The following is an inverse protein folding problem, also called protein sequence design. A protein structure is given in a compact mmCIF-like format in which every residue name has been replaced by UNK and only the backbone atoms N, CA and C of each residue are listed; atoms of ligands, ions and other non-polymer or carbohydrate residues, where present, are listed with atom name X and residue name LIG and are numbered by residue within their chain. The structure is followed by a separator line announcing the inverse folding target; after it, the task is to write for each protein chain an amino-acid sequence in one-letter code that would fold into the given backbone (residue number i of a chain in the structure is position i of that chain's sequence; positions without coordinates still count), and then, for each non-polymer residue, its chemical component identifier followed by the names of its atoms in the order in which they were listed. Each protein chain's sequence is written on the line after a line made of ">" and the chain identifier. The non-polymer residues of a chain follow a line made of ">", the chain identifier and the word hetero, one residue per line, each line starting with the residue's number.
data_IF_192787550784
#
_entry.id   IF_192787550784
#
_cell.length_a   1.000
_cell.length_b   1.000
_cell.length_c   1.000
_cell.angle_alpha   90.00
_cell.angle_beta   90.00
_cell.angle_gamma   90.00
#
_symmetry.space_group_name_H-M   'P 1'
#
loop_
_entity.id
_entity.type
_entity.pdbx_description
1 polymer ?
#
# COMPACT_ATOMS: atom_id res chain seq x y z
N UNK A 1 -7.90 -6.47 -8.32
CA UNK A 1 -6.74 -5.36 -7.55
C UNK A 1 -6.04 -4.32 -8.21
N UNK A 2 -7.15 -3.28 -9.37
CA UNK A 2 -6.93 -2.30 -9.19
C UNK A 2 -6.72 -1.30 -7.71
N UNK A 3 -7.80 -1.72 -7.12
CA UNK A 3 -8.18 -1.40 -5.56
C UNK A 3 -7.26 -1.47 -4.57
N UNK A 4 -6.14 -2.80 -4.58
CA UNK A 4 -5.12 -2.63 -3.73
C UNK A 4 -3.94 -1.50 -4.21
N UNK A 5 -3.72 -1.65 -5.51
CA UNK A 5 -2.91 -0.27 -5.95
C UNK A 5 -3.48 0.85 -5.60
N UNK A 6 -4.67 0.87 -5.36
CA UNK A 6 -5.43 2.29 -5.26
C UNK A 6 -4.91 3.27 -3.51
N UNK A 7 -4.52 1.87 -2.66
CA UNK A 7 -4.05 1.48 -1.16
C UNK A 7 -2.42 2.19 -1.65
N UNK A 8 -1.86 1.48 -2.61
CA UNK A 8 -0.50 1.72 -2.54
C UNK A 8 0.30 2.67 -3.09
N UNK A 9 -0.73 3.61 -3.99
CA UNK A 9 -0.65 4.96 -4.84
C UNK A 9 -1.33 5.66 -3.11
N UNK A 10 -2.11 5.63 -2.57
CA UNK A 10 -2.68 6.32 -1.15
C UNK A 10 -1.20 6.71 -0.06
N UNK A 11 -0.21 5.83 -0.12
CA UNK A 11 1.09 5.44 0.22
C UNK A 11 2.09 6.53 -0.15
N UNK A 12 2.35 6.02 -1.78
CA UNK A 12 3.03 6.56 -2.10
C UNK A 12 2.58 8.67 -2.26
N UNK A 13 1.48 8.91 -2.24
CA UNK A 13 0.99 10.11 -2.18
C UNK A 13 1.11 10.45 -1.30
N UNK A 14 0.98 10.19 0.24
CA UNK A 14 1.30 10.33 1.48
C UNK A 14 3.00 10.60 1.37
N UNK A 15 3.51 9.89 1.43
CA UNK A 15 5.43 9.82 1.27
C UNK A 15 5.94 10.91 0.28
N UNK A 16 5.29 11.35 -0.48
CA UNK A 16 5.56 12.22 -1.46
C UNK A 16 5.16 13.92 -0.86
N UNK A 17 3.83 13.52 -0.54
CA UNK A 17 3.36 14.95 0.30
C UNK A 17 3.59 15.73 1.68
N UNK A 18 4.16 14.57 2.34
CA UNK A 18 4.78 14.63 3.78
C UNK A 18 5.75 15.84 4.02
N UNK A 19 5.74 16.94 5.43
CA UNK A 19 6.94 17.94 5.51
C UNK A 19 8.61 16.87 5.40
N UNK A 20 8.60 17.86 4.56
CA UNK A 20 9.98 17.50 3.92
C UNK A 20 11.09 18.54 5.15
N UNK A 21 11.07 18.97 6.30
CA UNK A 21 11.86 20.22 7.02
C UNK A 21 11.89 19.37 8.30
N UNK A 22 12.03 19.82 9.00
CA UNK A 22 11.83 19.48 10.59
C UNK A 22 10.51 19.90 11.20
N UNK A 23 10.49 19.18 12.47
CA UNK A 23 8.83 19.03 12.66
C UNK A 23 8.57 19.53 14.20
N UNK A 24 9.76 20.81 14.43
CA UNK A 24 9.91 21.54 15.64
C UNK A 24 8.51 22.03 15.94
N UNK A 25 7.42 22.30 15.32
CA UNK A 25 6.70 23.01 16.23
C UNK A 25 5.60 21.93 16.36
N UNK A 26 4.64 22.29 16.88
CA UNK A 26 3.42 21.45 17.78
C UNK A 26 2.64 21.03 16.54
N UNK A 27 2.46 21.78 15.27
CA UNK A 27 1.43 21.88 14.65
C UNK A 27 2.02 20.69 13.21
N UNK A 28 3.18 21.29 13.15
CA UNK A 28 4.11 20.13 12.31
C UNK A 28 4.13 18.56 12.51
N UNK A 29 4.62 18.33 14.30
CA UNK A 29 4.46 17.04 14.84
C UNK A 29 3.04 16.29 14.77
N UNK A 30 1.64 17.89 14.69
CA UNK A 30 0.35 17.01 14.48
C UNK A 30 0.57 16.55 13.09
N UNK A 31 0.84 17.14 12.18
CA UNK A 31 0.86 16.59 10.48
C UNK A 31 1.41 15.59 10.61
N UNK A 32 2.70 15.16 11.29
CA UNK A 32 3.75 14.02 10.79
C UNK A 32 2.86 13.10 11.49
N UNK A 33 1.98 12.99 12.83
CA UNK A 33 1.22 12.07 13.64
C UNK A 33 0.29 11.28 12.41
N UNK A 34 -0.50 12.56 11.95
CA UNK A 34 -1.74 12.26 10.68
C UNK A 34 -0.87 11.29 9.49
N UNK A 35 0.16 11.79 8.92
CA UNK A 35 0.32 10.82 8.11
C UNK A 35 0.88 9.37 8.52
N UNK A 36 1.45 9.36 9.55
CA UNK A 36 1.86 7.95 10.62
C UNK A 36 0.59 7.29 10.65
N UNK A 37 -0.71 8.12 10.89
CA UNK A 37 -1.62 7.20 11.04
C UNK A 37 -2.44 6.58 9.99
N UNK A 38 -2.07 7.77 8.93
CA UNK A 38 -2.78 7.43 7.78
C UNK A 38 -2.00 5.91 7.02
N UNK A 39 -0.61 6.42 7.08
CA UNK A 39 0.12 5.12 6.51
C UNK A 39 0.03 3.96 7.10
N UNK A 40 -0.32 4.25 8.61
CA UNK A 40 -0.72 2.97 9.07
C UNK A 40 -1.85 1.64 8.65
N UNK A 41 -3.13 2.95 8.72
CA UNK A 41 -4.34 2.86 8.04
C UNK A 41 -4.08 2.10 6.62
N UNK A 42 -3.74 2.43 5.76
CA UNK A 42 -3.46 2.14 4.21
C UNK A 42 -2.75 0.61 4.71
N UNK A 43 -1.64 0.28 5.10
CA UNK A 43 -1.06 -0.90 5.63
C UNK A 43 -1.41 -2.28 6.49
N UNK A 44 -2.76 -1.51 7.08
CA UNK A 44 -3.42 -2.79 7.77
C UNK A 44 -4.52 -2.86 6.68
N UNK A 45 -5.19 -2.41 5.72
CA UNK A 45 -6.00 -2.47 4.54
C UNK A 45 -5.56 -3.57 3.73
N UNK A 46 -4.13 -3.08 3.33
CA UNK A 46 -3.42 -4.04 2.47
C UNK A 46 -2.99 -5.42 2.87
N UNK A 47 -2.23 -5.68 4.46
CA UNK A 47 -2.14 -6.42 4.90
C UNK A 47 -3.11 -7.82 5.24
N UNK A 48 -4.68 -6.95 5.39
CA UNK A 48 -6.26 -7.72 5.45
C UNK A 48 -5.98 -7.64 4.09
N UNK A 49 -6.03 -7.30 3.32
CA UNK A 49 -5.85 -8.48 1.73
C UNK A 49 -4.85 -9.11 1.58
N UNK A 50 -4.18 -8.94 1.78
CA UNK A 50 -2.53 -9.80 1.12
C UNK A 50 -2.90 -10.94 2.00
N UNK A 51 -3.18 -11.27 3.13
CA UNK A 51 -3.82 -12.54 4.34
C UNK A 51 -5.00 -12.83 4.29
N UNK A 52 -6.31 -12.54 3.77
CA UNK A 52 -7.31 -12.99 3.10
C UNK A 52 -7.43 -14.59 2.83
N UNK A 53 -7.77 -15.40 3.88
CA UNK A 53 -7.45 -16.87 3.22
C UNK A 53 -9.03 -17.31 2.29
N UNK A 54 -9.88 -16.16 2.18
CA UNK A 54 -10.51 -16.49 0.66
C UNK A 54 -9.26 -15.74 -0.46
N UNK A 55 -8.50 -15.19 -0.41
CA UNK A 55 -7.85 -15.06 -1.38
C UNK A 55 -6.98 -16.14 -1.84
N UNK A 56 -6.77 -16.83 -0.74
CA UNK A 56 -5.45 -18.45 -1.18
C UNK A 56 -7.06 -19.62 -2.21
N UNK A 57 -8.24 -19.05 -1.75
CA UNK A 57 -8.82 -20.18 -2.54
C UNK A 57 -9.17 -19.46 -3.80
N UNK A 58 -9.13 -17.73 -3.65
CA UNK A 58 -9.27 -17.34 -5.39
C UNK A 58 -8.19 -17.35 -6.30
N UNK A 59 -6.68 -17.39 -5.48
CA UNK A 59 -5.43 -17.86 -5.59
C UNK A 59 -5.41 -19.15 -6.92
N UNK A 60 -5.91 -20.48 -6.05
CA UNK A 60 -6.54 -21.43 -6.61
C UNK A 60 -7.36 -21.55 -7.22
N UNK A 61 -8.77 -20.70 -7.31
CA UNK A 61 -9.70 -20.76 -8.32
C UNK A 61 -8.90 -19.86 -9.73
N UNK A 62 -7.87 -19.17 -9.77
CA UNK A 62 -7.41 -18.67 -10.53
C UNK A 62 -6.18 -19.44 -11.73
N UNK A 63 -5.71 -20.04 -10.22
CA UNK A 63 -4.41 -20.98 -11.11
C UNK A 63 -5.56 -22.23 -11.87
N UNK A 64 -6.65 -22.50 -11.68
CA UNK A 64 -7.63 -23.48 -11.98
C UNK A 64 -8.41 -23.05 -13.57
N UNK A 65 -8.83 -21.52 -13.12
CA UNK A 65 -9.19 -21.09 -14.03
C UNK A 65 -8.20 -20.51 -15.08
N UNK A 66 -7.66 -21.51 -15.74
CA UNK A 66 -6.76 -21.23 -16.77
C UNK A 66 -6.56 -19.96 -17.96
N UNK A 67 -5.99 -18.95 -18.12
CA UNK A 67 -5.84 -18.33 -18.23
C UNK A 67 -4.98 -18.27 -19.75
N UNK A 68 -5.65 -18.77 -21.09
CA UNK A 68 -4.59 -19.57 -21.70
C UNK A 68 -3.53 -18.18 -22.54
N UNK A 69 -3.70 -17.01 -22.32
CA UNK A 69 -2.96 -15.59 -22.83
C UNK A 69 -1.99 -15.73 -21.81
N UNK A 70 -1.69 -16.03 -20.39
CA UNK A 70 -1.01 -15.71 -19.71
C UNK A 70 -0.20 -17.15 -19.02
N UNK A 71 1.37 -17.21 -19.26
CA UNK A 71 1.73 -18.37 -19.19
C UNK A 71 2.15 -17.61 -17.39
N UNK A 72 1.91 -19.20 -16.48
CA UNK A 72 2.83 -18.85 -15.18
C UNK A 72 1.93 -17.66 -13.81
N UNK A 73 0.83 -17.49 -14.60
CA UNK A 73 -0.25 -16.70 -14.07
C UNK A 73 -0.45 -16.24 -12.47
N UNK A 74 -0.89 -17.54 -12.23
CA UNK A 74 -1.17 -17.85 -10.60
C UNK A 74 0.36 -17.66 -9.89
N UNK A 75 0.96 -18.15 -10.46
CA UNK A 75 2.38 -18.12 -10.09
C UNK A 75 3.16 -16.31 -9.68
N UNK A 76 2.99 -16.08 -10.42
CA UNK A 76 3.14 -14.17 -10.76
C UNK A 76 2.57 -13.42 -10.13
N UNK A 77 0.92 -13.53 -9.34
CA UNK A 77 0.62 -13.29 -8.51
C UNK A 77 0.95 -13.38 -7.23
N UNK A 78 1.15 -14.72 -6.59
CA UNK A 78 1.61 -15.06 -5.69
C UNK A 78 3.01 -14.26 -4.83
N UNK A 79 4.30 -14.53 -6.22
CA UNK A 79 5.02 -13.68 -6.04
C UNK A 79 5.24 -11.95 -5.31
N UNK A 80 3.55 -11.39 -6.39
CA UNK A 80 3.05 -10.31 -5.98
C UNK A 80 2.94 -10.03 -4.83
N UNK A 81 2.24 -11.00 -3.94
CA UNK A 81 1.98 -10.87 -2.86
C UNK A 81 2.68 -11.04 -2.05
N UNK A 82 3.83 -11.95 -2.24
CA UNK A 82 4.91 -12.38 -0.97
C UNK A 82 5.58 -10.85 -1.05
N UNK A 83 5.77 -10.23 -2.33
CA UNK A 83 6.63 -8.92 -2.21
C UNK A 83 5.98 -7.85 -1.72
N UNK A 84 4.75 -7.73 -1.64
CA UNK A 84 3.76 -6.86 -1.05
C UNK A 84 3.74 -7.42 0.59
N UNK A 85 3.90 -8.35 1.08
CA UNK A 85 3.54 -8.53 2.35
C UNK A 85 5.28 -7.67 2.87
N UNK A 86 6.53 -8.63 2.08
CA UNK A 86 7.36 -8.19 2.59
C UNK A 86 7.72 -6.69 2.70
N UNK A 87 7.09 -5.81 1.62
CA UNK A 87 7.22 -4.26 1.10
C UNK A 87 6.67 -4.07 2.74
N UNK A 88 5.21 -4.28 3.29
CA UNK A 88 4.78 -3.38 4.49
C UNK A 88 5.28 -4.06 5.37
N UNK A 89 5.40 -4.82 5.67
CA UNK A 89 6.69 -5.21 7.22
C UNK A 89 8.20 -4.30 7.50
N UNK A 90 8.69 -4.10 5.97
CA UNK A 90 10.15 -2.85 6.29
C UNK A 90 8.97 -1.46 6.65
N UNK A 91 7.57 -1.48 5.58
CA UNK A 91 7.43 0.39 5.75
C UNK A 91 6.81 0.22 7.70
N UNK A 92 6.30 -0.81 7.49
CA UNK A 92 5.76 -0.70 9.18
C UNK A 92 6.57 -0.39 10.26
N UNK A 93 7.64 -1.25 10.37
CA UNK A 93 8.77 -0.61 10.56
C UNK A 93 9.96 0.52 10.62
N UNK A 94 9.70 1.22 9.25
CA UNK A 94 10.29 2.42 9.43
C UNK A 94 8.93 3.80 10.20
N UNK A 95 7.62 3.03 9.52
CA UNK A 95 7.00 4.43 11.13
C UNK A 95 7.37 4.38 11.95
N UNK A 96 7.45 2.84 12.46
CA UNK A 96 7.51 3.10 14.18
C UNK A 96 8.77 4.03 14.29
N UNK A 97 9.69 4.32 13.62
CA UNK A 97 11.14 4.91 13.82
C UNK A 97 10.61 6.55 13.69
N UNK A 98 9.29 6.30 12.68
CA UNK A 98 9.27 7.78 12.57
C UNK A 98 8.16 8.38 13.47
N UNK A 99 7.14 7.24 14.03
CA UNK A 99 6.76 7.54 15.67
C UNK A 99 7.44 7.91 16.57
N UNK A 100 8.59 7.37 16.66
CA UNK A 100 9.93 7.75 18.17
C UNK A 100 10.54 9.05 17.79
N UNK A 101 10.86 9.57 16.73
CA UNK A 101 11.01 10.93 16.54
C UNK A 101 9.89 12.01 16.62
N UNK A 102 8.73 11.58 16.68
CA UNK A 102 8.07 12.69 16.79
C UNK A 102 7.45 13.00 18.07
N UNK A 103 7.81 11.58 18.92
CA UNK A 103 7.78 11.67 20.64
C UNK A 103 8.83 12.17 20.95
N UNK A 104 9.69 11.87 20.63
CA UNK A 104 11.22 12.49 21.30
C UNK A 104 11.59 13.75 20.83
N UNK A 105 12.73 14.36 21.13
CA UNK A 105 13.15 15.61 21.16
C UNK A 105 14.69 15.03 19.76
N UNK A 106 13.65 14.89 18.92
CA UNK A 106 14.60 14.47 17.57
C UNK A 106 13.92 15.17 16.36
N UNK A 107 13.38 16.23 16.04
CA UNK A 107 12.71 16.90 15.08
C UNK A 107 13.76 16.93 14.01
N UNK A 108 15.31 16.66 13.69
CA UNK A 108 16.24 17.00 12.65
C UNK A 108 16.40 15.91 11.76
N UNK A 109 15.82 14.80 13.28
CA UNK A 109 15.96 13.53 11.83
C UNK A 109 14.55 13.10 11.27
N UNK A 110 13.51 13.72 10.95
CA UNK A 110 12.54 13.54 10.88
C UNK A 110 12.80 13.24 8.99
N UNK A 111 13.01 14.79 8.38
CA UNK A 111 13.41 15.23 7.02
C UNK A 111 13.89 13.86 6.20
N UNK A 112 15.33 13.40 6.71
CA UNK A 112 16.37 12.32 6.51
C UNK A 112 15.43 10.67 6.39
N UNK A 113 14.87 10.57 7.73
CA UNK A 113 13.94 9.21 8.08
C UNK A 113 13.07 9.28 7.24
N UNK A 114 12.06 10.39 7.31
CA UNK A 114 11.04 10.20 6.35
C UNK A 114 11.11 10.28 4.51
N UNK A 115 12.36 11.18 4.24
CA UNK A 115 12.56 10.45 2.68
C UNK A 115 13.38 9.47 2.54
N UNK A 116 13.83 8.97 3.61
CA UNK A 116 14.36 7.21 3.33
C UNK A 116 13.62 6.50 3.32
N UNK A 117 12.43 6.89 4.10
CA UNK A 117 11.45 5.47 3.69
C UNK A 117 10.67 5.94 2.46
N UNK A 118 10.45 7.26 2.05
CA UNK A 118 9.76 7.01 0.29
C UNK A 118 10.55 7.39 -0.40
N UNK A 119 11.89 6.88 -0.31
CA UNK A 119 12.83 5.89 -1.16
C UNK A 119 13.06 4.66 -1.17
N UNK A 120 12.97 4.40 -0.20
CA UNK A 120 12.54 3.00 0.32
C UNK A 120 11.13 2.21 -0.69
N UNK A 121 10.03 2.94 -0.50
CA UNK A 121 8.98 2.77 -1.66
C UNK A 121 8.79 2.79 -2.95
N UNK A 122 9.88 4.01 -3.36
CA UNK A 122 10.66 4.11 -4.66
C UNK A 122 11.23 3.23 -5.11
N UNK A 123 12.34 2.42 -4.26
CA UNK A 123 13.01 1.22 -4.54
C UNK A 123 12.58 -0.28 -4.62
N UNK A 124 11.56 -0.34 -4.35
CA UNK A 124 10.64 -1.10 -3.65
C UNK A 124 10.05 -1.90 -5.21
N UNK A 125 9.84 -1.01 -6.29
CA UNK A 125 8.79 -1.08 -7.88
C UNK A 125 7.60 -1.37 -7.59
N UNK A 126 7.17 -1.31 -6.87
CA UNK A 126 5.73 -1.15 -6.22
C UNK A 126 4.99 0.40 -7.07
N UNK A 127 5.76 1.22 -7.31
CA UNK A 127 5.18 2.25 -7.58
C UNK A 127 5.32 2.61 -9.27
N UNK A 128 4.51 3.67 -9.73
CA UNK A 128 3.71 3.36 -10.84
C UNK A 128 4.73 3.08 -12.32
N UNK A 129 6.14 2.91 -12.35
CA UNK A 129 6.97 3.19 -13.43
C UNK A 129 7.80 2.31 -13.82
N UNK A 130 7.28 0.95 -13.74
CA UNK A 130 8.17 -0.09 -14.35
C UNK A 130 7.00 -1.12 -15.09
N UNK A 131 7.05 -1.27 -16.85
CA UNK A 131 6.15 -1.84 -17.36
C UNK A 131 5.71 -3.23 -16.73
N UNK A 132 5.94 -3.74 -15.77
CA UNK A 132 5.38 -4.65 -15.07
C UNK A 132 4.43 -4.33 -14.13
N UNK A 133 3.96 -3.46 -13.28
CA UNK A 133 3.40 -2.89 -12.67
C UNK A 133 2.17 -2.67 -13.64
N UNK A 134 2.36 -2.03 -14.91
CA UNK A 134 0.68 -1.88 -15.76
C UNK A 134 0.10 -3.60 -15.41
N UNK A 135 1.26 -4.11 -16.33
CA UNK A 135 0.99 -5.99 -16.52
C UNK A 135 0.47 -6.29 -15.10
N UNK A 136 0.63 -6.12 -13.84
CA UNK A 136 -0.01 -6.37 -12.87
C UNK A 136 -1.31 -5.69 -12.35
N UNK A 137 -1.57 -4.55 -13.27
CA UNK A 137 -2.88 -3.93 -12.60
C UNK A 137 -4.24 -4.60 -13.88
N UNK A 138 -3.58 -4.95 -14.57
CA UNK A 138 -4.35 -5.50 -16.00
C UNK A 138 -5.00 -6.99 -15.53
N UNK A 139 -4.46 -7.68 -14.72
CA UNK A 139 -4.45 -9.11 -14.57
C UNK A 139 -4.77 -9.52 -13.16
N UNK A 140 -5.72 -8.72 -12.24
CA UNK A 140 -5.35 -8.66 -10.70
C UNK A 140 -6.94 -8.81 -10.28
N UNK A 141 -7.46 -9.68 -9.57
CA UNK A 141 -8.50 -10.50 -9.49
C UNK A 141 -9.93 -10.35 -8.96
N UNK A 142 -9.73 -9.25 -7.35
CA UNK A 142 -10.70 -8.89 -6.58
C UNK A 142 -11.98 -8.04 -7.58
N UNK A 143 -12.89 -8.62 -7.36
CA UNK A 143 -14.13 -7.96 -8.10
C UNK A 143 -14.81 -7.42 -6.41
N UNK A 144 -15.43 -5.89 -6.66
CA UNK A 144 -15.80 -5.49 -5.84
C UNK A 144 -16.79 -5.97 -4.90
N UNK A 145 -17.52 -7.06 -5.30
CA UNK A 145 -18.13 -8.03 -4.57
C UNK A 145 -17.54 -8.98 -3.32
N UNK A 146 -16.27 -9.25 -3.72
CA UNK A 146 -15.60 -9.85 -3.16
C UNK A 146 -14.00 -9.13 -1.74
N UNK A 147 -14.81 -7.54 -1.94
CA UNK A 147 -13.66 -7.27 -0.93
C UNK A 147 -14.92 -6.44 0.22
N UNK A 148 -16.70 -6.61 0.10
CA UNK A 148 -17.50 -5.91 1.07
C UNK A 148 -17.44 -7.20 1.88
N UNK A 149 -16.60 -8.21 1.88
CA UNK A 149 -16.35 -9.16 3.26
C UNK A 149 -14.95 -9.32 3.75
N UNK A 150 -13.98 -8.20 3.50
CA UNK A 150 -12.33 -8.02 3.76
C UNK A 150 -12.07 -7.11 3.68
N UNK A 151 -12.52 -5.79 3.90
CA UNK A 151 -12.12 -4.54 3.79
C UNK A 151 -13.47 -3.41 4.35
N UNK A 152 -13.67 -2.72 5.29
CA UNK A 152 -14.05 -2.01 6.20
C UNK A 152 -15.30 -1.24 4.79
N UNK A 153 -16.88 -0.85 5.67
CA UNK A 153 -17.57 -0.16 4.54
C UNK A 153 -17.00 1.29 4.02
N UNK A 154 -16.27 2.13 5.27
CA UNK A 154 -15.80 3.08 4.21
C UNK A 154 -14.68 2.98 3.62
N UNK A 155 -13.72 2.18 3.59
CA UNK A 155 -12.98 1.95 2.68
C UNK A 155 -13.25 1.70 1.38
N UNK A 156 -14.57 0.32 1.22
CA UNK A 156 -15.02 0.17 0.21
C UNK A 156 -15.76 2.00 -0.30
N UNK A 157 -16.31 2.25 0.03
CA UNK A 157 -17.11 3.85 -0.41
C UNK A 157 -15.37 4.73 -0.62
N UNK A 158 -14.59 4.76 -0.43
CA UNK A 158 -13.78 5.85 -0.86
C UNK A 158 -12.95 5.00 -1.93
N UNK A 159 -13.28 3.61 -2.08
CA UNK A 159 -11.98 3.23 -3.39
C UNK A 159 -13.46 3.14 -4.78
N UNK A 160 -14.37 2.79 -4.29
CA UNK A 160 -15.88 2.97 -5.57
C UNK A 160 -15.52 4.74 -5.84
N UNK A 161 -15.42 5.55 -4.57
CA UNK A 161 -15.36 6.80 -5.42
C UNK A 161 -13.99 7.22 -6.03
N UNK A 162 -12.76 6.28 -6.20
CA UNK A 162 -11.79 6.43 -7.13
C UNK A 162 -12.09 6.45 -7.96
N UNK A 163 -12.44 5.09 -8.24
CA UNK A 163 -12.94 4.39 -9.41
C UNK A 163 -13.85 5.08 -10.17
N UNK A 164 -14.87 5.58 -9.62
CA UNK A 164 -15.81 6.39 -10.33
C UNK A 164 -15.22 7.88 -11.17
N UNK A 165 -14.27 8.00 -10.72
CA UNK A 165 -13.45 9.61 -11.23
C UNK A 165 -12.50 8.91 -12.19
N UNK A 166 -12.36 7.73 -12.34
CA UNK A 166 -11.35 7.13 -13.51
C UNK A 166 -12.11 6.42 -14.23
N UNK A 167 -13.52 6.26 -14.62
CA UNK A 167 -14.40 6.04 -15.49
C UNK A 167 -15.29 6.63 -16.64
#
# INVERSE_FOLDING_TARGET
>A
MKHTFVFIDKIVDLLSGGPRQTIETPERKEEARKICTELLKYIGILDTLIKNHKEEKYLKRLHDAHISKISDWADQVAKLFERFDSFLRILEADIKKLQAIIEGDRDEEWSTRFGSTGFGLYMSGLHDKENEMKRFREIAVFEMHELKGTISAEHLAELEQVLDLLE
#
